data_IF_484726528658
#
_entry.id   IF_484726528658
#
_cell.length_a   1.000
_cell.length_b   1.000
_cell.length_c   1.000
_cell.angle_alpha   90.00
_cell.angle_beta   90.00
_cell.angle_gamma   90.00
#
_symmetry.space_group_name_H-M   'P 1'
#
loop_
_entity.id
_entity.type
_entity.pdbx_description
1 polymer ?
#
# COMPACT_ATOMS: atom_id res chain seq x y z
N UNK A 1 9.78 7.25 5.45
CA UNK A 1 10.91 6.18 5.04
C UNK A 1 10.59 5.10 4.54
N UNK A 2 11.02 4.54 3.51
CA UNK A 2 10.40 3.36 3.12
C UNK A 2 11.01 1.86 3.86
N UNK A 3 10.20 1.14 5.05
CA UNK A 3 10.28 -0.05 5.20
C UNK A 3 10.96 -0.87 4.67
N UNK A 4 11.52 -1.39 3.31
CA UNK A 4 11.44 -2.18 2.36
C UNK A 4 12.77 -1.80 1.34
N UNK A 5 13.58 -2.66 1.11
CA UNK A 5 13.96 -2.08 -0.40
C UNK A 5 12.80 -2.19 -1.72
N UNK A 6 13.54 -1.50 -2.53
CA UNK A 6 12.99 -0.62 -3.76
C UNK A 6 12.55 -1.99 -4.37
N UNK A 7 12.92 -2.87 -4.84
CA UNK A 7 13.09 -4.32 -5.41
C UNK A 7 12.38 -5.19 -4.59
N UNK A 8 11.86 -4.83 -3.32
CA UNK A 8 11.11 -6.32 -2.60
C UNK A 8 9.23 -5.18 -2.74
N UNK A 9 9.18 -4.15 -2.53
CA UNK A 9 8.06 -3.39 -2.75
C UNK A 9 7.59 -3.35 -4.23
N UNK A 10 8.56 -3.59 -5.12
CA UNK A 10 7.73 -3.46 -6.44
C UNK A 10 7.57 -5.20 -6.55
N UNK A 11 8.12 -5.99 -6.65
CA UNK A 11 7.69 -7.49 -6.66
C UNK A 11 6.36 -7.77 -5.46
N UNK A 12 6.34 -7.20 -4.48
CA UNK A 12 5.14 -7.54 -3.90
C UNK A 12 3.68 -6.21 -4.44
N UNK A 13 4.21 -5.53 -5.16
CA UNK A 13 3.13 -4.79 -5.97
C UNK A 13 2.76 -5.49 -6.83
N UNK A 14 3.53 -5.83 -7.95
CA UNK A 14 3.26 -6.75 -8.90
C UNK A 14 2.45 -7.77 -8.94
N UNK A 15 2.62 -8.41 -8.01
CA UNK A 15 1.71 -9.62 -6.91
C UNK A 15 0.44 -9.68 -6.65
N UNK A 16 0.08 -8.15 -6.16
CA UNK A 16 -0.98 -8.10 -5.65
C UNK A 16 -1.68 -7.86 -6.48
N UNK A 17 -1.56 -6.61 -8.02
CA UNK A 17 -2.13 -6.37 -9.36
C UNK A 17 -2.39 -7.82 -9.53
N UNK A 18 -1.41 -8.53 -9.76
CA UNK A 18 -1.90 -9.66 -10.33
C UNK A 18 -3.22 -10.96 -9.70
N UNK A 19 -3.31 -10.26 -8.93
CA UNK A 19 -4.55 -10.69 -7.33
C UNK A 19 -5.29 -10.18 -7.94
N UNK A 20 -5.53 -8.65 -7.81
CA UNK A 20 -6.60 -8.26 -8.37
C UNK A 20 -7.55 -8.22 -9.71
N UNK A 21 -6.67 -8.33 -10.99
CA UNK A 21 -7.03 -9.01 -12.03
C UNK A 21 -7.77 -10.10 -12.31
N UNK A 22 -6.98 -11.60 -11.39
CA UNK A 22 -7.41 -12.64 -10.96
C UNK A 22 -8.71 -12.45 -10.19
N UNK A 23 -9.02 -11.65 -9.76
CA UNK A 23 -10.25 -11.53 -8.77
C UNK A 23 -11.50 -11.08 -9.60
N UNK A 24 -11.13 -9.43 -10.94
CA UNK A 24 -11.72 -9.07 -11.26
C UNK A 24 -12.49 -9.87 -12.55
N UNK A 25 -11.35 -11.01 -13.29
CA UNK A 25 -11.94 -12.00 -13.88
C UNK A 25 -12.23 -13.06 -12.92
N UNK A 26 -12.15 -13.51 -12.09
CA UNK A 26 -13.16 -14.03 -11.62
C UNK A 26 -14.35 -13.67 -10.58
N UNK A 27 -15.22 -13.49 -11.47
CA UNK A 27 -16.49 -12.77 -11.08
C UNK A 27 -16.89 -14.15 -9.96
N UNK A 28 -17.96 -13.23 -8.60
CA UNK A 28 -18.05 -14.42 -7.50
C UNK A 28 -19.13 -15.72 -7.53
N UNK A 29 -18.19 -16.33 -7.94
CA UNK A 29 -19.47 -17.65 -7.88
C UNK A 29 -19.50 -17.83 -6.61
N UNK A 30 -21.03 -17.84 -5.96
CA UNK A 30 -21.46 -18.50 -4.47
C UNK A 30 -21.10 -19.84 -4.82
N UNK A 31 -21.21 -20.75 -4.72
CA UNK A 31 -21.04 -22.48 -4.36
C UNK A 31 -21.52 -22.59 -2.95
N UNK A 32 -22.66 -22.87 -3.00
CA UNK A 32 -23.33 -23.32 -1.92
C UNK A 32 -23.37 -22.39 -0.58
N UNK A 33 -23.59 -22.99 0.29
CA UNK A 33 -23.71 -22.82 1.93
C UNK A 33 -22.73 -22.06 2.84
N UNK A 34 -21.38 -22.22 2.42
CA UNK A 34 -19.92 -21.86 2.83
C UNK A 34 -19.54 -21.09 2.05
N UNK A 35 -19.69 -19.11 2.44
CA UNK A 35 -18.77 -18.62 1.33
C UNK A 35 -17.42 -18.58 2.30
N UNK A 36 -16.37 -19.37 1.23
CA UNK A 36 -15.13 -18.64 1.47
C UNK A 36 -15.05 -17.29 1.26
N UNK A 37 -14.67 -16.54 2.30
CA UNK A 37 -14.77 -14.82 2.20
C UNK A 37 -13.07 -15.20 1.71
N UNK A 38 -13.17 -15.37 0.09
CA UNK A 38 -12.17 -14.35 -0.80
C UNK A 38 -11.91 -13.14 0.07
N UNK A 39 -10.61 -13.23 0.14
CA UNK A 39 -9.69 -11.75 0.54
C UNK A 39 -10.71 -10.30 0.15
N UNK A 40 -11.79 -9.97 1.16
CA UNK A 40 -12.19 -8.79 0.23
C UNK A 40 -11.43 -8.06 -0.36
N UNK A 41 -12.03 -7.70 -1.76
CA UNK A 41 -11.49 -7.03 -2.97
C UNK A 41 -10.61 -5.24 -2.35
N UNK A 42 -11.89 -5.06 -0.77
CA UNK A 42 -11.11 -3.80 -0.59
C UNK A 42 -9.42 -4.23 0.53
N UNK A 43 -9.52 -4.79 0.82
CA UNK A 43 -8.03 -5.43 1.63
C UNK A 43 -6.76 -5.94 0.72
N UNK A 44 -7.28 -6.26 -0.54
CA UNK A 44 -6.28 -5.98 -2.15
C UNK A 44 -6.04 -4.51 -2.14
N UNK A 45 -6.78 -3.80 -2.76
CA UNK A 45 -7.14 -2.54 -2.96
C UNK A 45 -6.26 -1.77 -1.83
N UNK A 46 -6.42 -1.60 -0.47
CA UNK A 46 -5.48 -1.49 0.67
C UNK A 46 -3.82 -1.79 0.57
N UNK A 47 -3.86 -3.24 0.12
CA UNK A 47 -2.38 -3.50 -0.05
C UNK A 47 -1.92 -3.14 -0.96
N UNK A 48 -2.51 -2.59 -2.37
CA UNK A 48 -1.83 -1.88 -3.20
C UNK A 48 -1.59 -0.77 -3.08
N UNK A 49 -2.64 -0.11 -2.44
CA UNK A 49 -1.92 1.60 -1.96
C UNK A 49 -1.08 1.21 -1.03
N UNK A 50 -0.86 0.50 -0.02
CA UNK A 50 0.38 0.61 0.89
C UNK A 50 1.90 0.22 0.12
N UNK A 51 1.60 -0.93 -0.52
CA UNK A 51 3.03 -0.78 -1.79
C UNK A 51 3.23 -0.26 -2.34
N UNK A 52 1.93 0.79 -3.15
CA UNK A 52 2.71 1.93 -3.96
C UNK A 52 3.28 2.89 -3.33
N UNK A 53 2.98 3.18 -2.02
CA UNK A 53 3.29 3.88 -0.95
C UNK A 53 4.85 3.19 -0.38
N UNK A 54 5.19 2.64 -0.25
CA UNK A 54 6.36 2.05 -0.05
C UNK A 54 7.32 2.31 -1.29
N UNK A 55 6.96 1.84 -2.65
CA UNK A 55 7.83 2.17 -3.81
C UNK A 55 7.93 3.79 -4.06
N UNK A 56 6.64 4.65 -4.14
CA UNK A 56 6.81 5.67 -3.83
C UNK A 56 7.97 6.48 -2.96
N UNK A 57 7.81 6.05 -1.57
CA UNK A 57 9.11 6.48 -0.55
C UNK A 57 10.27 6.04 -0.96
N UNK A 58 10.75 5.08 -1.23
CA UNK A 58 11.81 4.83 -2.04
C UNK A 58 12.50 4.95 -3.46
N UNK A 59 11.63 5.80 -4.19
CA UNK A 59 12.00 6.57 -5.25
C UNK A 59 12.45 8.14 -4.93
N UNK A 60 11.56 8.68 -3.71
CA UNK A 60 11.71 9.97 -3.23
C UNK A 60 12.93 10.01 -2.28
N UNK A 61 13.40 9.14 -1.65
CA UNK A 61 14.52 8.90 -0.85
C UNK A 61 15.95 8.89 -1.42
N UNK A 62 15.79 7.76 -2.75
CA UNK A 62 16.66 7.85 -3.89
C UNK A 62 16.94 8.94 -4.61
N UNK A 63 15.72 10.37 -4.41
CA UNK A 63 16.37 11.06 -5.62
C UNK A 63 16.43 12.62 -4.62
N UNK A 64 16.47 12.03 -2.84
CA UNK A 64 16.91 12.92 -2.31
C UNK A 64 16.11 14.09 -1.59
N UNK A 65 14.86 14.02 -2.28
CA UNK A 65 13.57 14.23 -1.46
C UNK A 65 12.60 13.69 -0.59
N UNK A 66 13.88 13.00 0.16
CA UNK A 66 13.41 11.91 2.12
C UNK A 66 12.34 13.09 2.53
N UNK A 67 11.70 12.80 3.20
CA UNK A 67 10.28 14.02 4.25
C UNK A 67 11.72 14.34 5.63
N UNK A 68 11.78 15.39 5.74
CA UNK A 68 12.42 16.47 6.77
C UNK A 68 11.86 16.43 7.63
N UNK A 69 12.30 16.16 9.18
CA UNK A 69 11.92 15.71 10.46
C UNK A 69 11.51 17.51 10.05
N UNK A 70 9.78 17.73 10.38
CA UNK A 70 9.43 18.70 10.99
C UNK A 70 9.71 19.62 12.00
N UNK A 71 10.60 20.46 12.43
CA UNK A 71 11.27 21.07 13.56
C UNK A 71 10.08 21.87 14.29
N UNK A 72 8.46 21.46 14.83
CA UNK A 72 7.92 22.17 15.68
C UNK A 72 8.70 22.65 17.23
N UNK A 73 8.78 24.27 16.41
CA UNK A 73 8.69 25.03 17.62
C UNK A 73 7.29 25.52 18.76
N UNK A 74 7.42 25.08 19.53
CA UNK A 74 5.87 25.81 20.21
C UNK A 74 6.07 27.62 20.69
N UNK A 75 5.34 28.16 20.49
CA UNK A 75 5.07 29.47 21.04
C UNK A 75 4.28 29.68 21.62
N UNK A 76 4.51 30.08 23.42
CA UNK A 76 3.69 30.36 24.21
C UNK A 76 2.25 31.54 23.49
N UNK A 77 1.52 31.75 23.92
CA UNK A 77 0.19 32.94 23.54
C UNK A 77 -0.28 32.85 24.56
N UNK A 78 -0.29 34.15 25.30
CA UNK A 78 -1.27 34.27 26.61
C UNK A 78 -3.01 34.77 25.67
N UNK A 79 -3.47 34.29 26.53
CA UNK A 79 -4.73 34.62 26.06
C UNK A 79 -5.62 35.81 26.96
#
# INVERSE_FOLDING_TARGET
MPLYTHEVAQAHLESWLAAELALSTGQSYTIGTRSLTRVDITDVMDQIKYWQKQVNECVREASGLSKRSRVRRYVPTDL
#
